data_IF_312392198293
#
_entry.id   IF_312392198293
#
_cell.length_a   1.000
_cell.length_b   1.000
_cell.length_c   1.000
_cell.angle_alpha   90.00
_cell.angle_beta   90.00
_cell.angle_gamma   90.00
#
_symmetry.space_group_name_H-M   'P 1'
#
loop_
_entity.id
_entity.type
_entity.pdbx_description
1 polymer ?
#
# COMPACT_ATOMS: atom_id res chain seq x y z
N UNK A 1 -77.39 -9.64 50.59
CA UNK A 1 -76.59 -11.17 51.24
C UNK A 1 -75.21 -11.22 50.05
N UNK A 2 -74.45 -11.91 50.48
CA UNK A 2 -73.05 -12.68 49.70
C UNK A 2 -71.99 -12.04 48.76
N UNK A 3 -70.81 -12.12 49.05
CA UNK A 3 -69.27 -12.26 48.76
C UNK A 3 -68.85 -11.22 47.92
N UNK A 4 -67.67 -10.69 48.31
CA UNK A 4 -66.18 -10.64 48.29
C UNK A 4 -65.46 -11.02 47.56
N UNK A 5 -64.38 -10.01 47.20
CA UNK A 5 -63.14 -10.30 46.91
C UNK A 5 -62.74 -10.64 45.38
N UNK A 6 -61.44 -9.58 45.41
CA UNK A 6 -60.02 -9.81 44.72
C UNK A 6 -59.87 -10.54 43.47
N UNK A 7 -59.41 -9.66 42.33
CA UNK A 7 -58.28 -10.54 41.53
C UNK A 7 -57.40 -9.26 40.81
N UNK A 8 -55.99 -8.95 41.51
CA UNK A 8 -55.35 -9.70 41.17
C UNK A 8 -54.04 -8.58 39.77
N UNK A 9 -53.23 -7.98 40.58
CA UNK A 9 -52.14 -6.31 39.45
C UNK A 9 -51.59 -7.81 38.64
N UNK A 10 -51.53 -7.65 37.62
CA UNK A 10 -50.34 -8.13 36.60
C UNK A 10 -49.86 -6.79 35.91
N UNK A 11 -48.55 -6.91 36.63
CA UNK A 11 -47.77 -5.87 35.83
C UNK A 11 -47.03 -6.16 34.88
N UNK A 12 -47.40 -5.97 33.61
CA UNK A 12 -46.49 -6.87 32.53
C UNK A 12 -45.49 -6.08 32.46
N UNK A 13 -44.20 -6.38 32.76
CA UNK A 13 -42.62 -6.10 32.53
C UNK A 13 -42.81 -6.98 31.33
N UNK A 14 -42.36 -5.62 30.64
CA UNK A 14 -42.26 -5.54 29.00
C UNK A 14 -40.93 -5.58 29.30
N UNK A 15 -39.82 -7.10 29.50
CA UNK A 15 -38.58 -6.79 28.94
C UNK A 15 -37.99 -6.39 27.88
N UNK A 16 -37.69 -5.03 27.97
CA UNK A 16 -37.33 -4.51 26.40
C UNK A 16 -35.79 -5.49 26.77
N UNK A 17 -35.55 -6.34 25.75
CA UNK A 17 -34.34 -7.03 25.67
C UNK A 17 -33.30 -5.85 24.84
N UNK A 18 -32.61 -4.52 25.14
CA UNK A 18 -31.63 -3.98 24.43
C UNK A 18 -30.60 -4.95 24.12
N UNK A 19 -30.83 -5.62 22.90
CA UNK A 19 -29.67 -6.31 21.95
C UNK A 19 -28.30 -4.62 21.48
N UNK A 20 -27.63 -4.94 22.58
CA UNK A 20 -26.52 -4.19 22.22
C UNK A 20 -25.79 -4.64 21.20
N UNK A 21 -26.28 -3.44 19.83
CA UNK A 21 -25.68 -3.52 18.66
C UNK A 21 -24.08 -3.43 19.12
N UNK A 22 -23.62 -4.63 18.84
CA UNK A 22 -21.68 -4.05 19.04
C UNK A 22 -21.29 -3.67 17.36
N UNK A 23 -21.25 -2.67 18.00
CA UNK A 23 -21.16 -1.84 16.32
C UNK A 23 -19.25 -2.15 16.04
N UNK A 24 -19.54 -3.67 14.93
CA UNK A 24 -18.25 -3.92 15.09
C UNK A 24 -17.90 -2.83 13.75
N UNK A 25 -16.26 -1.55 14.28
CA UNK A 25 -15.93 -1.49 13.04
C UNK A 25 -15.04 -2.14 12.81
N UNK A 26 -15.10 -2.12 11.41
CA UNK A 26 -14.31 -2.96 10.44
C UNK A 26 -12.94 -2.64 10.68
N UNK A 27 -11.93 -3.78 10.80
CA UNK A 27 -10.64 -3.64 11.17
C UNK A 27 -9.93 -2.89 9.93
N UNK A 28 -9.40 -1.92 10.99
CA UNK A 28 -8.56 -0.94 9.86
C UNK A 28 -6.74 -1.76 10.13
N UNK A 29 -6.23 -1.36 8.89
CA UNK A 29 -4.92 -1.74 8.39
C UNK A 29 -4.25 -0.56 8.11
N UNK A 30 -3.14 -0.41 8.54
CA UNK A 30 -1.76 0.07 7.65
C UNK A 30 -1.58 -0.48 6.56
N UNK A 31 -1.13 0.28 5.27
CA UNK A 31 -0.46 -0.32 4.10
C UNK A 31 0.88 0.71 3.76
N UNK A 32 1.43 0.16 3.80
CA UNK A 32 3.05 0.36 3.37
C UNK A 32 3.18 0.45 2.27
N UNK A 33 3.52 1.01 0.84
CA UNK A 33 3.99 0.87 -0.43
C UNK A 33 5.45 1.07 -0.64
N UNK A 34 5.89 0.65 -1.23
CA UNK A 34 7.23 1.87 -1.69
C UNK A 34 7.83 1.02 -3.20
N UNK A 35 8.17 2.26 -4.15
CA UNK A 35 8.89 1.72 -5.38
C UNK A 35 10.26 1.90 -5.31
N UNK A 36 11.21 1.24 -5.88
CA UNK A 36 12.80 2.02 -6.27
C UNK A 36 13.20 1.51 -7.31
N UNK A 37 14.22 2.21 -8.02
CA UNK A 37 15.23 1.43 -9.32
C UNK A 37 16.20 0.88 -8.37
N UNK A 38 17.28 0.62 -9.34
CA UNK A 38 18.56 -0.40 -9.41
C UNK A 38 19.41 1.25 -8.98
N UNK A 39 19.88 1.71 -7.76
CA UNK A 39 20.68 2.95 -7.78
C UNK A 39 21.60 3.36 -8.77
N UNK A 40 21.05 4.10 -8.99
CA UNK A 40 21.87 5.17 -9.96
C UNK A 40 22.76 5.56 -9.54
N UNK A 41 24.32 5.69 -10.18
CA UNK A 41 25.39 6.31 -9.75
C UNK A 41 25.54 8.02 -9.75
N UNK A 42 24.29 8.31 -10.19
CA UNK A 42 24.19 9.52 -10.07
C UNK A 42 23.34 10.10 -9.19
N UNK A 43 24.00 10.63 -8.13
CA UNK A 43 23.14 11.23 -6.90
C UNK A 43 21.64 11.94 -6.81
N UNK A 44 21.46 12.31 -7.98
CA UNK A 44 20.09 13.78 -8.31
C UNK A 44 19.08 12.97 -8.78
N UNK A 45 18.78 11.84 -8.76
CA UNK A 45 17.82 11.00 -9.36
C UNK A 45 16.82 10.50 -7.95
N UNK A 46 15.58 11.07 -8.02
CA UNK A 46 14.89 10.35 -6.85
C UNK A 46 14.74 8.89 -6.97
N UNK A 47 15.73 8.33 -5.72
CA UNK A 47 15.51 6.38 -5.58
C UNK A 47 14.04 6.47 -5.30
N UNK A 48 13.25 6.50 -5.96
CA UNK A 48 11.95 6.10 -5.66
C UNK A 48 11.20 6.69 -4.76
N UNK A 49 9.88 6.14 -4.62
CA UNK A 49 8.79 6.73 -3.42
C UNK A 49 8.23 5.80 -2.57
N UNK A 50 7.87 6.52 -1.37
CA UNK A 50 6.49 5.26 -1.00
C UNK A 50 5.47 6.24 -0.40
N UNK A 51 4.52 5.36 -0.02
CA UNK A 51 3.01 5.93 0.81
C UNK A 51 2.51 5.04 2.04
N UNK A 52 2.60 5.72 3.00
CA UNK A 52 1.75 4.47 4.09
C UNK A 52 0.02 4.93 4.44
N UNK A 53 -0.77 4.54 3.77
CA UNK A 53 -2.08 4.74 4.06
C UNK A 53 -2.95 3.88 4.88
N UNK A 54 -4.11 4.40 5.80
CA UNK A 54 -4.85 2.84 6.64
C UNK A 54 -6.01 3.15 5.78
N UNK A 55 -6.54 2.00 5.61
CA UNK A 55 -7.40 0.90 4.73
C UNK A 55 -7.70 0.16 5.64
N UNK A 56 -8.95 -0.39 5.35
CA UNK A 56 -10.60 -1.59 5.58
C UNK A 56 -10.25 -2.63 4.92
N UNK A 57 -9.98 -3.90 5.42
CA UNK A 57 -9.86 -5.03 4.71
C UNK A 57 -10.88 -5.38 3.90
N UNK A 58 -10.48 -5.44 2.53
CA UNK A 58 -11.50 -5.25 1.61
C UNK A 58 -11.91 -4.88 0.80
N UNK A 59 -11.24 -4.17 1.39
CA UNK A 59 -11.13 -2.65 0.28
C UNK A 59 -9.97 -2.15 0.01
N UNK A 60 -9.99 -1.70 -1.56
CA UNK A 60 -8.59 -1.12 -2.06
C UNK A 60 -7.68 -0.07 -1.22
N UNK A 61 -6.67 -0.19 -0.89
CA UNK A 61 -6.03 1.28 -0.64
C UNK A 61 -6.29 2.16 -1.72
N UNK A 62 -5.85 3.40 -1.54
CA UNK A 62 -5.76 4.58 -2.73
C UNK A 62 -4.34 3.87 -3.07
N UNK A 63 -4.72 4.50 -4.66
CA UNK A 63 -3.16 3.93 -5.40
C UNK A 63 -2.47 4.92 -5.05
N UNK A 64 -0.94 4.48 -5.45
CA UNK A 64 0.09 4.87 -5.04
C UNK A 64 0.73 5.23 -6.66
N UNK A 65 1.26 6.64 -6.93
CA UNK A 65 1.26 6.80 -8.04
C UNK A 65 2.76 7.77 -7.54
N UNK A 66 4.03 7.97 -8.14
CA UNK A 66 5.53 8.30 -8.62
C UNK A 66 5.93 7.79 -9.78
N UNK A 67 6.84 8.95 -9.46
CA UNK A 67 7.70 8.81 -10.90
C UNK A 67 9.42 8.40 -10.24
N UNK A 68 10.11 7.31 -11.72
CA UNK A 68 11.03 7.25 -10.87
C UNK A 68 12.40 6.99 -11.93
N UNK A 69 13.61 6.86 -11.87
CA UNK A 69 14.30 7.52 -13.18
C UNK A 69 14.77 6.05 -13.72
N UNK A 70 15.05 5.36 -14.60
CA UNK A 70 15.34 3.71 -14.60
C UNK A 70 16.44 4.38 -15.61
N UNK A 71 18.23 2.76 -15.79
CA UNK A 71 18.80 3.42 -16.79
C UNK A 71 19.23 1.76 -16.86
N UNK A 72 19.45 1.58 -18.24
CA UNK A 72 20.33 -0.16 -18.70
C UNK A 72 20.97 0.12 -19.25
N UNK A 73 22.45 -0.31 -19.23
CA UNK A 73 23.56 0.04 -19.88
C UNK A 73 24.11 -1.66 -20.35
N UNK A 74 23.83 -1.80 -21.55
CA UNK A 74 24.34 -2.95 -22.35
C UNK A 74 25.40 -2.56 -23.03
N UNK A 75 26.59 -3.40 -23.03
CA UNK A 75 28.20 -3.18 -23.66
C UNK A 75 28.07 -1.62 -23.90
N UNK A 76 28.58 -0.86 -22.97
CA UNK A 76 28.95 0.66 -23.05
C UNK A 76 27.38 1.50 -23.65
N UNK A 77 26.67 0.56 -23.94
CA UNK A 77 25.53 1.57 -24.23
C UNK A 77 24.48 1.64 -23.55
N UNK A 78 24.01 2.77 -22.78
CA UNK A 78 23.07 3.35 -22.15
C UNK A 78 21.64 3.36 -22.70
N UNK A 79 20.79 2.90 -22.24
CA UNK A 79 19.10 3.98 -22.46
C UNK A 79 18.60 4.41 -20.97
N UNK A 80 17.29 5.27 -21.08
CA UNK A 80 17.31 5.78 -19.79
C UNK A 80 15.74 6.04 -20.12
N UNK A 81 15.04 5.74 -19.03
CA UNK A 81 13.82 6.26 -19.29
C UNK A 81 12.81 6.80 -17.94
N UNK A 82 11.78 6.94 -17.47
CA UNK A 82 11.24 8.14 -17.01
C UNK A 82 9.89 7.13 -16.80
N UNK A 83 9.99 6.03 -15.56
CA UNK A 83 9.13 5.02 -15.63
C UNK A 83 7.89 5.79 -14.39
N UNK A 84 6.69 5.56 -14.60
CA UNK A 84 5.54 6.29 -13.77
C UNK A 84 4.61 5.25 -13.36
N UNK A 85 5.17 4.28 -12.01
CA UNK A 85 4.50 2.86 -11.99
C UNK A 85 2.82 3.54 -11.19
N UNK A 86 1.99 2.24 -10.81
CA UNK A 86 0.29 2.71 -10.47
C UNK A 86 0.56 1.45 -9.80
N UNK A 87 0.46 1.54 -8.41
CA UNK A 87 0.28 0.20 -7.68
C UNK A 87 -0.86 0.31 -6.70
N UNK A 88 -1.27 -0.74 -6.90
CA UNK A 88 -2.64 -0.79 -6.02
C UNK A 88 -2.66 -2.15 -5.09
N UNK A 89 -3.15 -2.02 -4.02
CA UNK A 89 -2.95 -2.74 -2.53
C UNK A 89 -4.69 -3.37 -2.11
N UNK A 90 -4.82 -4.27 -2.11
CA UNK A 90 -6.30 -4.87 -1.22
C UNK A 90 -6.03 -5.76 -0.81
N UNK A 91 -5.67 -5.57 0.99
CA UNK A 91 -5.86 -6.97 1.62
C UNK A 91 -7.05 -7.16 1.91
N UNK A 92 -6.96 -8.77 1.35
CA UNK A 92 -8.16 -9.50 1.65
C UNK A 92 -8.51 -9.94 2.59
N UNK A 93 -7.80 -10.25 3.80
CA UNK A 93 -8.05 -10.77 4.95
C UNK A 93 -6.46 -10.86 5.73
N UNK A 94 -7.25 -10.75 7.00
CA UNK A 94 -5.61 -10.82 8.61
C UNK A 94 -6.32 -11.76 8.93
N UNK A 95 -5.09 -12.52 9.55
CA UNK A 95 -5.44 -13.84 10.75
C UNK A 95 -4.08 -14.42 11.06
N UNK A 96 -3.83 -14.37 12.53
CA UNK A 96 -2.81 -15.13 13.07
C UNK A 96 -1.48 -14.46 12.76
N UNK A 97 -1.60 -12.53 12.79
CA UNK A 97 -0.63 -12.06 12.11
C UNK A 97 0.01 -12.33 10.82
N UNK A 98 -0.68 -12.95 9.78
CA UNK A 98 -0.34 -12.71 8.41
C UNK A 98 -1.75 -11.91 7.66
N UNK A 99 -1.38 -11.64 6.57
CA UNK A 99 -2.38 -10.60 5.76
C UNK A 99 -2.04 -11.39 4.74
N UNK A 100 -3.33 -11.83 3.63
CA UNK A 100 -3.70 -11.73 2.77
C UNK A 100 -3.59 -10.73 1.29
N UNK A 101 -3.19 -10.16 0.77
CA UNK A 101 -3.20 -9.23 0.00
C UNK A 101 -3.41 -9.59 -1.32
N UNK A 102 -4.11 -8.88 -2.23
CA UNK A 102 -3.48 -8.64 -3.43
C UNK A 102 -2.92 -7.57 -3.98
N UNK A 103 -2.01 -7.47 -4.84
CA UNK A 103 -0.99 -6.44 -5.39
C UNK A 103 -0.86 -6.57 -6.98
N UNK A 104 -1.36 -4.99 -7.73
CA UNK A 104 -1.23 -5.19 -8.32
C UNK A 104 -0.01 -3.83 -8.81
N UNK A 105 0.54 -3.53 -9.69
CA UNK A 105 1.66 -2.62 -10.67
C UNK A 105 1.65 -2.47 -11.92
N UNK A 106 1.14 -1.38 -12.10
CA UNK A 106 0.98 -1.05 -13.77
C UNK A 106 2.21 -0.09 -13.91
N UNK A 107 2.86 0.07 -15.10
CA UNK A 107 3.45 1.08 -15.65
C UNK A 107 4.27 1.18 -16.48
N UNK A 108 4.27 2.50 -16.80
CA UNK A 108 4.83 2.85 -17.67
C UNK A 108 5.67 3.67 -18.28
N UNK A 109 6.91 3.25 -19.41
CA UNK A 109 7.88 3.77 -19.32
C UNK A 109 7.91 4.76 -20.21
N UNK A 110 8.66 6.03 -20.32
CA UNK A 110 8.98 6.74 -21.53
C UNK A 110 10.10 7.59 -21.43
N UNK A 111 10.33 8.80 -22.55
CA UNK A 111 11.87 9.75 -22.64
C UNK A 111 10.98 10.83 -21.43
N UNK A 112 10.14 10.77 -21.41
CA UNK A 112 9.59 11.74 -20.34
C UNK A 112 7.90 11.82 -19.73
N UNK A 113 7.68 11.91 -18.41
CA UNK A 113 6.62 11.73 -17.68
C UNK A 113 6.01 12.65 -17.08
N UNK A 114 4.88 12.62 -16.92
CA UNK A 114 4.55 13.51 -15.92
C UNK A 114 3.40 12.68 -14.85
N UNK A 115 3.54 13.33 -13.34
CA UNK A 115 2.55 13.32 -12.58
C UNK A 115 1.60 14.40 -11.84
N UNK A 116 0.44 13.71 -12.35
CA UNK A 116 -0.48 15.04 -11.44
C UNK A 116 -1.47 14.27 -10.37
N UNK A 117 -0.70 14.98 -9.28
CA UNK A 117 -1.74 14.96 -7.13
C UNK A 117 -2.50 15.75 -7.52
N UNK A 118 -3.38 15.21 -6.95
CA UNK A 118 -4.74 16.47 -6.66
C UNK A 118 -4.82 15.96 -5.13
N UNK A 119 -4.85 16.96 -4.08
CA UNK A 119 -4.74 16.65 -2.52
C UNK A 119 -6.46 18.01 -2.53
N UNK A 120 -7.83 17.58 -2.01
CA UNK A 120 -8.86 18.60 -2.24
C UNK A 120 -8.57 19.16 -3.51
N UNK A 121 -8.79 20.83 -3.29
CA UNK A 121 -8.68 21.68 -4.39
C UNK A 121 -7.73 21.81 -4.56
N UNK A 122 -6.28 21.34 -4.50
CA UNK A 122 -4.49 21.64 -4.50
C UNK A 122 -4.62 20.75 -5.59
N UNK A 123 -3.87 21.25 -7.11
CA UNK A 123 -3.78 20.22 -7.82
C UNK A 123 -1.67 20.48 -8.07
N UNK A 124 -0.77 19.51 -8.13
CA UNK A 124 0.36 19.38 -8.30
C UNK A 124 1.03 18.57 -9.04
N UNK A 125 1.92 18.79 -9.96
CA UNK A 125 2.25 18.67 -11.49
C UNK A 125 3.80 18.42 -11.47
N UNK A 126 4.40 17.11 -11.91
CA UNK A 126 5.59 17.04 -11.58
C UNK A 126 5.97 16.38 -12.87
N UNK A 127 6.94 16.86 -13.55
CA UNK A 127 7.56 15.80 -15.37
C UNK A 127 8.78 15.90 -14.69
N UNK A 128 9.34 14.70 -15.16
CA UNK A 128 10.62 14.29 -15.25
C UNK A 128 10.76 14.07 -16.44
N UNK A 129 11.92 14.23 -17.35
CA UNK A 129 12.62 13.61 -18.54
C UNK A 129 13.95 13.30 -18.14
N UNK A 130 14.11 12.59 -19.55
CA UNK A 130 15.50 11.88 -19.45
C UNK A 130 16.60 12.63 -20.28
N UNK A 131 17.80 12.82 -19.69
CA UNK A 131 18.80 13.36 -20.22
C UNK A 131 18.79 13.72 -21.57
N UNK A 132 19.02 14.97 -22.01
CA UNK A 132 19.31 15.44 -23.99
C UNK A 132 20.45 14.42 -24.39
N UNK A 133 20.05 13.82 -24.94
CA UNK A 133 20.95 12.82 -26.32
C UNK A 133 21.24 11.38 -25.54
N UNK A 134 20.12 11.15 -24.14
CA UNK A 134 19.96 10.04 -23.99
C UNK A 134 19.29 8.84 -24.66
N UNK A 135 19.31 7.69 -25.28
CA UNK A 135 18.33 6.98 -25.77
C UNK A 135 17.13 6.84 -24.71
N UNK A 136 16.12 7.03 -25.34
CA UNK A 136 14.67 6.61 -24.39
C UNK A 136 14.46 5.04 -24.48
N UNK A 137 14.24 4.45 -23.23
CA UNK A 137 13.35 3.39 -23.44
C UNK A 137 12.40 3.51 -23.02
N UNK A 138 11.16 2.71 -24.01
CA UNK A 138 9.83 2.92 -24.05
C UNK A 138 9.40 1.41 -23.97
N UNK A 139 8.40 1.42 -22.68
CA UNK A 139 7.61 -0.16 -22.69
C UNK A 139 6.83 0.12 -21.45
N UNK A 140 5.79 -0.56 -21.54
CA UNK A 140 4.62 -0.70 -20.34
C UNK A 140 4.57 -2.25 -20.27
N UNK A 141 4.25 -2.51 -18.69
CA UNK A 141 3.91 -3.13 -18.10
C UNK A 141 2.59 -3.57 -16.84
N UNK A 142 2.36 -5.10 -16.39
CA UNK A 142 1.48 -4.73 -15.17
C UNK A 142 1.88 -6.23 -14.94
N UNK A 143 1.69 -6.05 -13.42
CA UNK A 143 1.44 -7.32 -12.57
C UNK A 143 0.97 -7.23 -11.47
N UNK A 144 0.31 -8.67 -11.69
CA UNK A 144 -0.92 -8.64 -10.73
C UNK A 144 -0.39 -10.26 -9.73
N UNK A 145 -0.72 -9.86 -8.67
CA UNK A 145 -0.42 -11.18 -7.19
C UNK A 145 -1.07 -11.03 -6.27
N UNK A 146 -1.54 -12.15 -5.93
CA UNK A 146 -2.50 -12.82 -4.71
C UNK A 146 -1.29 -13.79 -3.80
N UNK A 147 -0.70 -13.07 -2.67
CA UNK A 147 0.35 -13.53 -2.16
C UNK A 147 -0.20 -13.36 -0.12
N UNK A 148 0.07 -14.57 0.94
CA UNK A 148 -0.25 -14.28 1.89
C UNK A 148 1.63 -13.56 2.86
N UNK A 149 1.23 -12.62 3.22
CA UNK A 149 2.45 -12.07 3.46
C UNK A 149 2.62 -12.17 5.60
N UNK A 150 3.80 -11.70 6.14
CA UNK A 150 3.63 -11.70 7.55
C UNK A 150 3.43 -10.09 7.86
N UNK A 151 2.67 -9.72 8.45
CA UNK A 151 2.23 -8.84 9.46
C UNK A 151 3.73 -8.05 9.67
N UNK A 152 3.60 -6.98 9.43
CA UNK A 152 4.90 -5.81 10.00
C UNK A 152 6.83 -6.71 8.77
N UNK A 153 6.34 -7.20 8.34
CA UNK A 153 7.68 -7.62 6.90
C UNK A 153 7.09 -6.99 5.32
N UNK A 154 8.43 -6.28 5.37
CA UNK A 154 8.27 -6.32 3.87
C UNK A 154 8.32 -7.05 2.97
N UNK A 155 7.75 -7.32 1.58
CA UNK A 155 7.38 -8.20 0.92
C UNK A 155 7.46 -7.32 -0.24
N UNK A 156 8.52 -8.16 -1.54
CA UNK A 156 8.50 -7.07 -3.06
C UNK A 156 8.05 -8.27 -3.81
N UNK A 157 8.19 -7.18 -5.24
CA UNK A 157 8.12 -7.85 -6.52
C UNK A 157 9.21 -7.53 -6.94
N UNK A 158 9.90 -8.18 -8.01
CA UNK A 158 11.04 -7.30 -8.70
C UNK A 158 9.85 -7.26 -10.46
N UNK A 159 10.48 -6.17 -10.75
CA UNK A 159 9.72 -5.90 -12.46
C UNK A 159 10.97 -5.75 -12.94
N UNK A 160 10.60 -5.44 -14.31
CA UNK A 160 11.73 -5.05 -15.53
C UNK A 160 12.56 -3.76 -15.14
N UNK A 161 13.58 -3.77 -15.80
CA UNK A 161 14.36 -2.29 -15.37
C UNK A 161 14.96 -2.26 -14.08
N UNK A 162 15.10 -3.83 -13.43
CA UNK A 162 16.04 -3.64 -12.44
C UNK A 162 14.86 -2.90 -10.89
N UNK A 163 13.83 -2.40 -10.97
CA UNK A 163 12.64 -1.52 -10.47
C UNK A 163 12.12 -2.83 -9.64
N UNK A 164 11.81 -2.25 -8.32
CA UNK A 164 11.35 -3.44 -7.09
C UNK A 164 9.80 -2.41 -6.72
N UNK A 165 9.02 -3.29 -6.30
CA UNK A 165 7.75 -2.57 -5.76
C UNK A 165 7.58 -3.58 -4.24
N UNK A 166 7.59 -2.83 -3.80
CA UNK A 166 7.11 -3.54 -2.13
C UNK A 166 5.91 -2.86 -1.43
N UNK A 167 5.56 -3.90 -0.10
CA UNK A 167 4.26 -4.02 -0.07
C UNK A 167 4.69 -4.23 1.54
N UNK A 168 4.15 -4.00 2.74
CA UNK A 168 3.59 -4.17 3.90
C UNK A 168 2.66 -3.74 4.72
N UNK A 169 1.90 -4.81 5.29
CA UNK A 169 0.74 -4.75 6.14
C UNK A 169 1.49 -4.42 7.46
N UNK A 170 0.68 -3.43 8.58
CA UNK A 170 0.80 -3.19 9.64
C UNK A 170 -0.49 -3.43 10.40
N UNK A 171 -0.88 -3.62 11.72
CA UNK A 171 -2.48 -3.62 12.16
C UNK A 171 -1.82 -2.25 13.56
N UNK A 172 -2.46 -0.86 13.25
CA UNK A 172 -2.56 0.17 14.01
C UNK A 172 -3.30 -0.68 15.41
N UNK A 173 -2.52 -0.10 16.29
CA UNK A 173 -3.13 -0.13 17.96
C UNK A 173 -4.45 0.99 17.84
N UNK A 174 -5.21 1.16 18.85
CA UNK A 174 -6.41 1.22 19.91
C UNK A 174 -6.67 3.18 19.37
N UNK A 175 -4.97 3.44 19.11
CA UNK A 175 -4.94 4.90 18.50
C UNK A 175 -4.55 5.38 17.62
N UNK A 176 -4.65 4.10 16.56
CA UNK A 176 -4.33 4.30 15.19
C UNK A 176 -2.83 4.57 14.68
N UNK A 177 -1.78 3.82 15.75
CA UNK A 177 -0.93 4.13 15.43
C UNK A 177 -0.20 2.37 15.23
N UNK A 178 0.81 2.72 14.26
CA UNK A 178 1.24 1.52 14.18
C UNK A 178 2.69 1.31 15.27
N UNK A 179 3.84 0.21 15.23
CA UNK A 179 4.65 0.16 16.07
C UNK A 179 5.80 0.64 14.64
N UNK A 180 5.73 0.81 13.76
CA UNK A 180 7.12 1.52 12.99
C UNK A 180 7.64 0.04 12.52
N UNK A 181 7.03 -0.92 12.70
CA UNK A 181 7.37 -2.23 11.60
C UNK A 181 7.45 -1.65 9.98
N UNK A 182 6.85 -1.14 9.43
CA UNK A 182 6.11 -0.63 8.21
C UNK A 182 7.33 0.36 7.82
N UNK A 183 8.34 0.64 8.72
CA UNK A 183 8.97 2.40 8.30
C UNK A 183 10.17 1.55 6.77
N UNK A 184 9.52 2.53 6.19
CA UNK A 184 10.19 2.24 4.32
C UNK A 184 11.92 3.01 5.10
N UNK A 185 12.28 3.47 5.99
CA UNK A 185 13.83 3.86 6.18
C UNK A 185 13.82 2.76 5.78
N UNK A 186 13.97 1.41 7.12
CA UNK A 186 14.61 0.27 6.95
C UNK A 186 14.55 -0.76 5.65
N UNK A 187 13.96 -0.16 4.67
CA UNK A 187 13.95 -0.78 2.98
C UNK A 187 15.04 -0.76 2.24
N UNK A 188 14.92 1.12 2.98
CA UNK A 188 16.16 1.60 2.45
C UNK A 188 18.10 1.37 2.96
N UNK A 189 17.78 1.52 4.44
CA UNK A 189 19.44 1.27 5.01
C UNK A 189 20.06 -0.15 5.02
N UNK A 190 18.35 -0.62 5.13
CA UNK A 190 19.14 -2.57 4.76
C UNK A 190 19.82 -3.23 3.20
N UNK A 191 20.64 -2.09 3.22
CA UNK A 191 21.80 -2.66 1.89
C UNK A 191 23.18 -3.00 2.34
N UNK A 192 23.19 -3.33 3.15
CA UNK A 192 24.19 -4.43 3.75
C UNK A 192 24.18 -5.69 4.73
N UNK A 193 23.22 -5.80 5.13
CA UNK A 193 22.39 -7.46 5.36
C UNK A 193 21.25 -7.67 4.57
N UNK A 194 20.72 -8.91 4.05
CA UNK A 194 19.68 -9.52 3.73
C UNK A 194 18.76 -9.79 5.36
N UNK A 195 18.71 -9.27 5.82
CA UNK A 195 17.60 -9.19 6.27
C UNK A 195 16.42 -8.82 6.34
N UNK A 196 15.55 -9.76 5.90
CA UNK A 196 14.15 -9.69 5.94
C UNK A 196 12.97 -9.10 4.87
N UNK A 197 13.80 -8.73 3.49
CA UNK A 197 12.89 -8.47 2.61
C UNK A 197 12.85 -9.78 1.63
N UNK A 198 11.72 -10.56 1.16
CA UNK A 198 11.02 -11.90 1.03
C UNK A 198 10.41 -11.30 -0.43
N UNK A 199 10.25 -12.38 -1.68
CA UNK A 199 9.80 -11.83 -2.98
C UNK A 199 8.17 -12.58 -2.03
N UNK A 200 7.59 -11.38 -3.59
CA UNK A 200 5.65 -12.22 -3.07
C UNK A 200 5.42 -13.21 -4.05
#
# INVERSE_FOLDING_TARGET
MRFSLRFVMTAGISAMLSACATVTSAPTISTTVAVTSAPSSQKVLRDGGSATDLSVVGQPAPTFHTLLSVRECVAGKCTAGIAKPAVAVTVQRVSEGQATLRFAVTMDIAGSQTLKSQTGQATSEVTLSIPAGATPITDQFAVDRVATIKVGEFRHVALPHGIRAYVCVAIPNANGMTDGSCDVGRVQTAKSAELGTSAL
#
